data_IF_363871942865
#
_entry.id   IF_363871942865
#
_cell.length_a   1.000
_cell.length_b   1.000
_cell.length_c   1.000
_cell.angle_alpha   90.00
_cell.angle_beta   90.00
_cell.angle_gamma   90.00
#
_symmetry.space_group_name_H-M   'P 1'
#
loop_
_entity.id
_entity.type
_entity.pdbx_description
1 polymer ?
#
# COMPACT_ATOMS: atom_id res chain seq x y z
N UNK A 1 -15.95 20.26 10.38
CA UNK A 1 -16.74 19.87 9.50
C UNK A 1 -16.34 19.33 8.56
N UNK A 2 -16.88 18.27 8.55
CA UNK A 2 -16.15 16.84 7.45
C UNK A 2 -16.45 17.45 6.10
N UNK A 3 -15.19 17.21 5.62
CA UNK A 3 -14.84 16.94 3.82
C UNK A 3 -15.46 16.78 3.29
N UNK A 4 -15.99 16.72 2.42
CA UNK A 4 -16.48 15.86 1.50
C UNK A 4 -15.87 15.00 0.70
N UNK A 5 -16.31 13.76 0.21
CA UNK A 5 -15.66 12.68 -0.42
C UNK A 5 -14.68 13.61 -1.48
N UNK A 6 -15.22 14.11 -2.29
CA UNK A 6 -14.73 14.39 -3.40
C UNK A 6 -13.98 15.75 -3.18
N UNK A 7 -13.74 16.75 -2.49
CA UNK A 7 -12.84 17.25 -1.68
C UNK A 7 -11.43 16.62 -1.24
N UNK A 8 -11.71 15.39 -0.41
CA UNK A 8 -10.79 14.48 -0.05
C UNK A 8 -10.21 14.13 -1.48
N UNK A 9 -10.59 13.38 -1.82
CA UNK A 9 -10.14 13.17 -2.65
C UNK A 9 -9.37 13.65 -4.03
N UNK A 10 -9.96 15.07 -4.15
CA UNK A 10 -9.50 16.41 -5.33
C UNK A 10 -7.99 16.51 -4.97
N UNK A 11 -7.85 16.38 -3.00
CA UNK A 11 -6.99 17.26 -2.10
C UNK A 11 -5.43 15.85 -2.31
N UNK A 12 -5.91 14.80 -2.39
CA UNK A 12 -5.27 13.45 -2.82
C UNK A 12 -4.74 13.51 -3.67
N UNK A 13 -5.07 13.86 -4.70
CA UNK A 13 -4.56 13.92 -6.11
C UNK A 13 -3.57 15.03 -6.33
N UNK A 14 -4.34 16.03 -5.88
CA UNK A 14 -3.23 17.32 -6.07
C UNK A 14 -1.58 16.86 -4.70
N UNK A 15 -1.61 16.86 -4.04
CA UNK A 15 -1.02 16.43 -3.18
C UNK A 15 0.24 15.26 -3.97
N UNK A 16 -0.56 13.81 -4.72
CA UNK A 16 0.38 13.51 -5.10
C UNK A 16 0.43 14.21 -6.81
N UNK A 17 0.42 15.21 -7.32
CA UNK A 17 0.45 16.19 -8.82
C UNK A 17 1.96 16.60 -8.08
N UNK A 18 1.46 17.30 -6.53
CA UNK A 18 2.56 17.90 -6.30
C UNK A 18 4.52 17.14 -5.49
N UNK A 19 4.04 15.87 -5.54
CA UNK A 19 4.69 14.84 -5.29
C UNK A 19 6.12 14.35 -6.38
N UNK A 20 4.58 14.51 -7.57
CA UNK A 20 5.11 13.56 -8.86
C UNK A 20 6.97 14.13 -9.66
N UNK A 21 6.74 15.84 -9.47
CA UNK A 21 8.30 16.06 -9.98
C UNK A 21 9.41 15.79 -9.25
N UNK A 22 9.55 14.97 -8.05
CA UNK A 22 10.44 14.64 -7.12
C UNK A 22 10.41 12.99 -7.62
N UNK A 23 9.55 12.34 -8.11
CA UNK A 23 9.83 11.07 -7.72
C UNK A 23 10.96 10.94 -8.72
N UNK A 24 11.78 9.71 -8.75
CA UNK A 24 12.74 9.37 -9.35
C UNK A 24 12.39 7.83 -9.99
N UNK A 25 13.31 7.30 -10.98
CA UNK A 25 13.38 5.74 -11.17
C UNK A 25 14.09 5.04 -10.41
N UNK A 26 13.51 4.30 -9.86
CA UNK A 26 14.66 3.45 -8.30
C UNK A 26 15.28 2.51 -9.42
N UNK A 27 17.16 2.88 -8.73
CA UNK A 27 17.63 2.17 -9.43
C UNK A 27 18.10 1.18 -9.34
N UNK A 28 17.90 0.30 -7.69
CA UNK A 28 17.94 -0.99 -7.25
C UNK A 28 17.19 -2.17 -7.75
N UNK A 29 17.11 -3.04 -7.42
CA UNK A 29 16.24 -4.64 -8.30
C UNK A 29 15.15 -4.61 -7.56
N UNK A 30 14.61 -4.35 -8.90
CA UNK A 30 12.90 -4.06 -8.94
C UNK A 30 12.39 -5.59 -7.92
N UNK A 31 11.01 -5.55 -7.46
CA UNK A 31 10.53 -6.40 -7.16
C UNK A 31 10.40 -7.26 -7.83
N UNK A 32 10.10 -8.61 -7.00
CA UNK A 32 10.05 -10.07 -7.83
C UNK A 32 8.76 -10.28 -7.98
N UNK A 33 7.79 -9.74 -6.71
CA UNK A 33 6.67 -9.47 -7.33
C UNK A 33 5.35 -9.12 -7.76
N UNK A 34 4.68 -8.96 -8.31
CA UNK A 34 3.42 -8.14 -8.42
C UNK A 34 2.68 -7.66 -7.82
N UNK A 35 2.39 -6.31 -7.08
CA UNK A 35 2.01 -5.61 -6.20
C UNK A 35 0.35 -6.07 -6.35
N UNK A 36 -0.30 -7.29 -5.75
CA UNK A 36 -1.72 -7.00 -5.46
C UNK A 36 -2.65 -6.39 -5.07
N UNK A 37 -2.61 -4.90 -4.67
CA UNK A 37 -3.34 -3.75 -4.66
C UNK A 37 -2.99 -3.02 -5.67
N UNK A 38 -2.20 -2.77 -6.55
CA UNK A 38 -2.41 -2.36 -7.85
C UNK A 38 -2.78 -2.75 -8.73
N UNK A 39 -2.37 -4.22 -9.22
CA UNK A 39 -2.71 -5.24 -10.42
C UNK A 39 -4.10 -5.43 -10.25
N UNK A 40 -4.57 -4.86 -11.07
CA UNK A 40 -6.02 -5.03 -11.68
C UNK A 40 -6.69 -3.83 -11.17
N UNK A 41 -6.26 -2.91 -10.10
CA UNK A 41 -7.36 -1.79 -9.18
C UNK A 41 -7.95 -1.10 -10.00
N UNK A 42 -9.14 -0.69 -9.92
CA UNK A 42 -10.59 -0.08 -10.37
C UNK A 42 -10.04 1.16 -10.16
N UNK A 43 -9.25 1.43 -8.74
CA UNK A 43 -8.80 3.12 -8.47
C UNK A 43 -8.13 3.55 -9.71
N UNK A 44 -7.03 2.54 -9.77
CA UNK A 44 -5.80 3.37 -10.96
C UNK A 44 -6.68 2.88 -12.38
N UNK A 45 -7.34 2.34 -13.04
CA UNK A 45 -8.59 2.29 -14.07
C UNK A 45 -8.75 3.71 -14.15
N UNK A 46 -9.48 3.84 -13.28
CA UNK A 46 -10.54 5.38 -12.89
C UNK A 46 -9.28 6.45 -13.41
N UNK A 47 -8.28 6.61 -12.65
CA UNK A 47 -7.44 7.44 -12.44
C UNK A 47 -6.88 7.68 -13.98
N UNK A 48 -6.93 6.85 -14.53
CA UNK A 48 -6.41 6.46 -16.11
C UNK A 48 -4.68 5.90 -16.15
N UNK A 49 -3.99 5.47 -15.18
CA UNK A 49 -3.15 5.09 -15.02
C UNK A 49 -2.90 3.38 -15.44
N UNK A 50 -2.34 3.42 -16.41
CA UNK A 50 -2.14 1.85 -17.23
C UNK A 50 -0.98 1.16 -16.71
N UNK A 51 -0.49 0.37 -17.43
CA UNK A 51 0.21 -1.01 -17.32
C UNK A 51 1.78 -0.16 -17.53
N UNK A 52 1.55 1.08 -18.19
CA UNK A 52 2.68 1.64 -18.87
C UNK A 52 3.50 2.59 -17.68
N UNK A 53 2.59 2.64 -17.05
CA UNK A 53 3.14 3.75 -15.94
C UNK A 53 3.75 2.99 -14.93
N UNK A 54 4.81 3.76 -14.08
CA UNK A 54 5.44 2.80 -13.45
C UNK A 54 5.05 2.62 -11.91
N UNK A 55 5.42 1.54 -11.33
CA UNK A 55 4.89 0.99 -10.24
C UNK A 55 4.76 2.08 -8.83
N UNK A 56 5.80 2.78 -8.52
CA UNK A 56 6.15 3.41 -7.66
C UNK A 56 5.24 4.49 -7.68
N UNK A 57 5.00 5.01 -9.22
CA UNK A 57 4.15 6.56 -9.48
C UNK A 57 2.20 6.14 -9.35
N UNK A 58 2.31 4.58 -9.21
CA UNK A 58 0.69 4.28 -9.74
C UNK A 58 0.69 3.83 -8.10
N UNK A 59 1.21 3.05 -6.87
CA UNK A 59 1.54 3.06 -5.94
C UNK A 59 1.38 4.36 -4.56
N UNK A 60 1.69 5.39 -5.14
CA UNK A 60 1.48 7.11 -4.74
C UNK A 60 0.86 7.51 -4.62
N UNK A 61 -0.22 6.57 -5.76
CA UNK A 61 -1.66 7.64 -5.66
C UNK A 61 -2.65 6.44 -4.99
N UNK A 62 -2.28 4.98 -4.95
CA UNK A 62 -3.26 4.22 -4.72
C UNK A 62 -3.36 4.26 -3.22
N UNK A 63 -2.08 4.40 -2.91
CA UNK A 63 -2.22 4.73 -1.35
C UNK A 63 -2.88 5.63 -0.55
N UNK A 64 -2.70 6.65 -1.12
CA UNK A 64 -3.90 7.79 -0.77
C UNK A 64 -4.98 7.79 -0.70
N UNK A 65 -5.52 7.32 -2.15
CA UNK A 65 -6.69 6.70 -2.05
C UNK A 65 -7.23 5.86 -1.15
N UNK A 66 -6.23 4.57 -0.97
CA UNK A 66 -7.03 3.92 -0.16
C UNK A 66 -6.94 4.75 1.62
N UNK A 67 -6.58 5.44 1.85
CA UNK A 67 -6.47 5.94 3.29
C UNK A 67 -7.56 6.63 3.50
N UNK A 68 -8.69 7.16 2.10
CA UNK A 68 -9.50 7.76 1.91
C UNK A 68 -10.56 6.49 2.21
N UNK A 69 -10.86 5.86 1.61
CA UNK A 69 -11.24 4.54 2.54
C UNK A 69 -11.42 4.35 3.48
N UNK A 70 -10.30 3.86 3.94
CA UNK A 70 -10.11 3.48 5.27
C UNK A 70 -10.33 4.01 6.20
N UNK A 71 -10.47 5.45 6.01
CA UNK A 71 -11.13 6.22 6.81
C UNK A 71 -12.32 6.43 7.24
N UNK A 72 -13.29 6.63 5.94
CA UNK A 72 -14.44 6.48 5.57
C UNK A 72 -15.45 5.12 5.94
N UNK A 73 -14.72 3.87 6.18
CA UNK A 73 -14.92 2.89 6.64
C UNK A 73 -15.02 2.53 8.29
N UNK A 74 -13.52 3.22 9.04
CA UNK A 74 -13.18 3.45 10.20
C UNK A 74 -14.47 4.22 10.73
N UNK A 75 -15.15 5.36 10.29
CA UNK A 75 -15.81 6.24 10.72
C UNK A 75 -17.02 5.44 10.58
N UNK A 76 -17.77 5.06 9.65
CA UNK A 76 -18.66 4.08 9.16
C UNK A 76 -18.71 3.18 10.44
N UNK A 77 -17.70 2.39 10.40
CA UNK A 77 -17.86 1.62 11.57
C UNK A 77 -17.51 1.65 13.10
N UNK A 78 -17.20 2.60 13.36
CA UNK A 78 -17.57 3.27 14.68
C UNK A 78 -19.03 4.11 15.38
N UNK A 79 -19.35 4.40 13.95
CA UNK A 79 -20.81 4.99 14.19
C UNK A 79 -21.97 4.08 13.85
N UNK A 80 -21.96 2.54 13.29
CA UNK A 80 -22.89 1.79 13.05
C UNK A 80 -22.81 0.41 13.38
N UNK A 81 -21.49 -0.43 13.69
CA UNK A 81 -20.99 -1.57 13.68
C UNK A 81 -20.66 -1.53 14.82
N UNK A 82 -21.44 -1.47 16.33
CA UNK A 82 -20.39 -1.49 17.61
C UNK A 82 -20.21 -3.06 18.26
N UNK A 83 -20.87 -3.87 17.21
CA UNK A 83 -19.88 -5.65 17.64
C UNK A 83 -18.64 -5.69 16.92
N UNK A 84 -18.56 -4.88 15.66
CA UNK A 84 -17.16 -5.10 15.07
C UNK A 84 -16.23 -4.06 15.53
N UNK A 85 -16.97 -3.18 16.32
CA UNK A 85 -15.92 -1.88 16.35
C UNK A 85 -15.11 -2.21 17.92
N UNK A 86 -16.30 -2.89 18.61
CA UNK A 86 -16.10 -3.81 19.93
C UNK A 86 -14.74 -4.97 19.95
N UNK A 87 -14.94 -5.86 18.62
CA UNK A 87 -13.97 -7.00 17.92
C UNK A 87 -12.53 -5.97 17.71
N UNK A 88 -12.60 -5.18 16.91
CA UNK A 88 -11.11 -4.05 16.43
C UNK A 88 -10.77 -3.45 17.66
N UNK A 89 -11.65 -3.18 18.48
CA UNK A 89 -10.92 -2.13 19.76
C UNK A 89 -10.17 -3.04 20.53
N UNK A 90 -10.71 -4.51 20.90
CA UNK A 90 -10.19 -5.69 21.45
C UNK A 90 -9.07 -5.77 20.78
N UNK A 91 -8.91 -6.15 19.60
CA UNK A 91 -7.66 -6.43 18.90
C UNK A 91 -6.45 -5.73 18.99
N UNK A 92 -6.80 -4.44 18.18
CA UNK A 92 -6.17 -2.81 18.85
C UNK A 92 -5.05 -3.24 20.50
N UNK A 93 -6.18 -2.87 21.51
CA UNK A 93 -5.61 -3.67 22.58
C UNK A 93 -4.72 -4.51 22.81
N UNK A 94 -5.03 -5.61 22.15
CA UNK A 94 -4.10 -6.60 22.32
C UNK A 94 -2.93 -6.68 21.34
N UNK A 95 -2.79 -6.11 19.93
CA UNK A 95 -1.80 -5.64 19.70
C UNK A 95 -0.58 -4.45 19.55
N UNK A 96 -1.40 -3.36 20.76
CA UNK A 96 -0.97 -2.10 21.48
C UNK A 96 0.08 -3.04 23.05
N UNK A 97 -0.30 -3.93 23.62
CA UNK A 97 0.40 -5.01 24.72
C UNK A 97 1.43 -5.91 23.73
N UNK A 98 1.47 -5.96 22.68
CA UNK A 98 2.69 -6.59 21.98
C UNK A 98 4.10 -6.09 22.44
N UNK A 99 5.19 -6.29 23.10
CA UNK A 99 6.43 -5.92 23.00
C UNK A 99 7.17 -5.76 22.09
N UNK A 100 6.75 -6.60 21.15
CA UNK A 100 7.58 -6.44 19.75
C UNK A 100 6.84 -7.02 17.92
N UNK A 101 6.80 -6.14 17.64
CA UNK A 101 5.98 -6.09 16.37
C UNK A 101 7.00 -5.39 14.80
N UNK A 102 7.08 -6.64 14.58
CA UNK A 102 8.45 -6.10 13.20
C UNK A 102 8.05 -5.66 12.42
N UNK A 103 6.56 -5.96 11.55
CA UNK A 103 5.88 -5.16 10.77
C UNK A 103 5.21 -3.27 11.16
N UNK A 104 5.41 -3.03 12.19
CA UNK A 104 5.28 -1.67 12.78
C UNK A 104 6.06 -0.52 12.29
N UNK A 105 6.28 0.53 11.64
CA UNK A 105 7.22 1.70 11.25
C UNK A 105 7.41 1.28 9.89
N UNK A 106 7.37 0.53 9.67
CA UNK A 106 7.87 0.29 7.95
C UNK A 106 7.35 0.82 6.79
N UNK A 107 8.23 1.35 5.95
CA UNK A 107 7.91 2.11 5.09
C UNK A 107 6.50 1.31 3.82
N UNK A 108 5.88 2.22 3.33
CA UNK A 108 4.27 1.53 2.59
C UNK A 108 4.88 0.39 1.96
N UNK A 109 6.05 0.46 0.88
CA UNK A 109 6.79 -0.67 0.03
C UNK A 109 7.12 -1.54 0.79
N UNK A 110 7.21 -1.74 1.82
CA UNK A 110 7.69 -2.98 2.65
C UNK A 110 6.36 -3.99 3.38
N UNK A 111 5.32 -2.70 3.27
CA UNK A 111 3.97 -3.48 3.80
C UNK A 111 3.70 -4.66 3.17
N UNK A 112 3.33 -5.91 3.96
CA UNK A 112 3.13 -6.66 3.58
C UNK A 112 3.51 -8.15 3.21
N UNK A 113 5.03 -7.98 2.86
CA UNK A 113 6.31 -8.50 2.45
C UNK A 113 6.34 -10.15 3.78
N UNK A 114 6.59 -11.15 2.95
CA UNK A 114 6.84 -11.77 3.97
C UNK A 114 8.50 -11.40 4.66
N UNK A 115 7.98 -11.60 6.41
CA UNK A 115 9.27 -11.42 7.37
C UNK A 115 9.98 -12.01 7.41
N UNK A 116 10.46 -13.23 6.89
CA UNK A 116 11.24 -14.14 6.75
C UNK A 116 11.58 -14.84 5.19
N UNK A 117 12.33 -15.25 4.72
CA UNK A 117 12.83 -15.58 3.76
C UNK A 117 12.24 -17.24 3.50
N UNK A 118 12.16 -17.44 2.29
CA UNK A 118 11.86 -18.94 2.37
C UNK A 118 13.07 -19.74 2.97
N UNK A 119 12.68 -20.89 3.88
CA UNK A 119 13.65 -22.15 4.10
C UNK A 119 14.47 -22.45 2.93
N UNK A 120 15.59 -22.72 3.11
CA UNK A 120 16.73 -23.40 2.04
C UNK A 120 17.14 -24.60 2.83
N UNK A 121 16.61 -25.62 2.23
CA UNK A 121 16.81 -27.06 2.23
C UNK A 121 18.51 -27.32 2.71
N UNK A 122 18.58 -27.64 4.55
CA UNK A 122 19.92 -28.08 4.95
C UNK A 122 19.97 -26.77 5.45
N UNK A 123 19.60 -25.76 5.30
CA UNK A 123 20.29 -24.80 5.93
C UNK A 123 19.48 -23.73 7.00
N UNK A 124 18.84 -24.35 8.03
CA UNK A 124 17.97 -23.58 9.17
C UNK A 124 18.15 -22.71 9.51
N UNK A 125 17.48 -21.75 9.80
CA UNK A 125 17.39 -20.45 10.31
C UNK A 125 17.49 -21.27 12.41
N UNK A 126 18.41 -19.92 12.57
CA UNK A 126 18.47 -20.40 14.12
C UNK A 126 17.37 -19.56 14.77
N UNK A 127 16.46 -18.43 14.49
CA UNK A 127 15.86 -17.88 14.78
C UNK A 127 14.96 -16.95 13.55
N UNK A 128 13.73 -16.99 13.64
CA UNK A 128 13.07 -16.27 12.60
C UNK A 128 12.53 -15.26 12.92
N UNK A 129 12.46 -13.78 12.33
CA UNK A 129 11.60 -12.75 12.72
C UNK A 129 9.44 -13.08 12.91
N UNK A 130 9.13 -14.09 12.28
CA UNK A 130 8.60 -14.55 12.42
C UNK A 130 8.05 -15.26 13.95
N UNK A 131 9.16 -16.17 14.45
CA UNK A 131 9.16 -17.18 15.78
C UNK A 131 9.35 -16.36 16.68
N UNK A 132 10.67 -14.72 16.56
CA UNK A 132 10.26 -14.11 17.43
C UNK A 132 9.05 -13.42 18.03
N UNK A 133 8.18 -12.73 16.62
CA UNK A 133 7.17 -12.28 17.19
C UNK A 133 6.24 -13.09 17.56
N UNK A 134 5.62 -14.42 17.42
CA UNK A 134 5.29 -15.73 18.17
C UNK A 134 5.88 -15.85 19.75
N UNK A 135 7.08 -15.45 20.35
CA UNK A 135 7.52 -15.84 21.18
C UNK A 135 6.42 -14.36 22.29
N UNK A 136 6.91 -13.51 21.74
CA UNK A 136 6.49 -12.24 22.41
C UNK A 136 5.28 -12.28 22.19
N UNK A 137 4.05 -12.74 21.26
CA UNK A 137 2.94 -12.46 21.53
C UNK A 137 2.25 -13.82 22.43
N UNK A 138 2.88 -14.88 22.56
CA UNK A 138 2.57 -15.71 23.39
C UNK A 138 2.10 -15.14 25.02
N UNK A 139 3.05 -13.95 25.30
CA UNK A 139 3.01 -13.43 26.66
C UNK A 139 1.68 -12.48 26.53
N UNK A 140 0.84 -12.38 25.49
CA UNK A 140 -0.30 -11.66 25.36
C UNK A 140 -1.33 -12.52 25.89
N UNK A 141 -2.63 -12.03 26.89
CA UNK A 141 -3.87 -12.92 27.09
C UNK A 141 -4.51 -12.99 25.85
N UNK A 142 -5.38 -14.18 25.57
CA UNK A 142 -5.95 -14.73 24.62
C UNK A 142 -7.24 -14.04 25.25
N UNK A 143 -8.07 -13.46 24.12
CA UNK A 143 -9.22 -13.42 23.68
C UNK A 143 -10.64 -14.72 24.36
N UNK A 144 -11.28 -14.13 25.16
CA UNK A 144 -12.74 -15.00 25.38
C UNK A 144 -12.86 -15.37 24.31
N UNK A 145 -13.57 -16.51 24.41
CA UNK A 145 -14.00 -17.06 22.84
C UNK A 145 -15.44 -16.63 22.89
N UNK A 146 -15.79 -15.95 21.46
CA UNK A 146 -17.80 -15.61 21.06
C UNK A 146 -18.01 -16.61 21.10
N UNK A 147 -19.02 -16.62 21.51
CA UNK A 147 -20.71 -17.20 21.57
C UNK A 147 -20.87 -17.38 19.98
N UNK A 148 -21.68 -18.41 19.87
CA UNK A 148 -22.38 -18.80 18.36
C UNK A 148 -23.36 -17.73 17.81
N UNK A 149 -23.82 -17.08 18.83
CA UNK A 149 -24.94 -15.53 18.24
C UNK A 149 -23.73 -14.18 18.18
N UNK A 150 -23.03 -14.00 18.46
CA UNK A 150 -21.76 -13.31 18.71
C UNK A 150 -21.32 -12.84 17.37
N UNK A 151 -20.45 -14.44 17.06
CA UNK A 151 -19.82 -14.27 15.61
C UNK A 151 -20.80 -14.41 14.61
N UNK A 152 -22.14 -14.71 14.66
CA UNK A 152 -22.91 -14.51 13.63
C UNK A 152 -23.49 -13.27 13.60
N UNK A 153 -23.54 -12.19 14.34
CA UNK A 153 -23.51 -10.79 14.42
C UNK A 153 -22.61 -10.06 13.89
N UNK A 154 -21.46 -10.63 14.02
CA UNK A 154 -20.10 -10.00 13.71
C UNK A 154 -19.90 -10.57 12.14
N UNK A 155 -19.96 -11.26 11.95
CA UNK A 155 -20.22 -11.66 10.13
C UNK A 155 -21.02 -11.19 9.56
N UNK A 156 -22.22 -10.81 9.76
CA UNK A 156 -23.31 -9.69 9.42
C UNK A 156 -22.66 -8.45 9.55
N UNK A 157 -22.08 -8.06 10.48
CA UNK A 157 -21.17 -6.15 10.56
C UNK A 157 -20.21 -6.22 9.90
N UNK A 158 -19.18 -7.34 10.12
CA UNK A 158 -18.26 -7.80 9.02
C UNK A 158 -18.85 -7.28 7.20
N UNK A 159 -19.48 -7.89 6.75
CA UNK A 159 -20.80 -7.92 5.16
C UNK A 159 -20.99 -6.12 5.57
N UNK A 160 -21.72 -5.77 6.04
CA UNK A 160 -21.77 -4.08 6.19
C UNK A 160 -20.83 -3.43 6.12
N UNK A 161 -19.47 -3.81 6.64
CA UNK A 161 -18.45 -2.95 6.54
C UNK A 161 -18.00 -2.61 5.06
N UNK A 162 -17.72 -4.10 4.45
CA UNK A 162 -17.70 -4.45 2.52
C UNK A 162 -18.21 -4.01 2.10
N UNK A 163 -19.81 -3.95 2.46
CA UNK A 163 -20.72 -3.27 1.24
C UNK A 163 -20.73 -1.86 1.50
N UNK A 164 -19.92 -1.19 2.55
CA UNK A 164 -19.68 0.15 2.58
C UNK A 164 -18.62 0.43 1.92
N UNK A 165 -17.49 -0.11 2.05
CA UNK A 165 -16.43 -0.32 1.63
C UNK A 165 -16.54 -0.08 0.05
N UNK A 166 -17.18 -0.85 -0.65
CA UNK A 166 -17.43 -1.01 -1.77
C UNK A 166 -18.69 0.33 -2.60
N UNK A 167 -19.38 0.65 -1.78
CA UNK A 167 -20.17 2.16 -2.27
C UNK A 167 -19.18 3.39 -2.01
N UNK A 168 -18.06 3.34 -1.25
CA UNK A 168 -17.33 4.35 -1.45
C UNK A 168 -15.97 4.21 -2.51
N UNK A 169 -15.61 3.13 -2.48
CA UNK A 169 -15.07 2.82 -3.36
C UNK A 169 -15.27 3.41 -4.99
N UNK A 170 -16.73 2.92 -4.93
CA UNK A 170 -17.41 3.04 -6.53
C UNK A 170 -17.50 4.74 -6.85
N UNK A 171 -17.81 5.19 -5.54
CA UNK A 171 -17.69 7.04 -5.43
C UNK A 171 -16.20 7.48 -5.76
N UNK A 172 -15.30 7.25 -5.31
CA UNK A 172 -14.02 7.54 -5.47
C UNK A 172 -13.78 7.50 -6.40
N UNK A 173 -13.96 6.09 -7.56
CA UNK A 173 -13.90 5.88 -8.92
C UNK A 173 -14.69 6.80 -9.94
N UNK A 174 -15.52 7.49 -9.72
CA UNK A 174 -16.25 8.33 -10.32
C UNK A 174 -15.84 9.53 -10.03
N UNK A 175 -15.56 10.19 -9.21
CA UNK A 175 -14.73 11.08 -8.84
C UNK A 175 -13.26 11.01 -9.33
N UNK A 176 -12.85 10.34 -9.56
CA UNK A 176 -11.38 9.78 -10.37
C UNK A 176 -11.36 10.20 -11.51
N UNK A 177 -12.37 9.75 -12.25
CA UNK A 177 -12.92 10.01 -13.71
C UNK A 177 -12.63 11.78 -14.22
N UNK A 178 -12.66 12.08 -13.00
CA UNK A 178 -12.81 13.79 -13.40
C UNK A 178 -11.39 14.43 -13.41
N UNK A 179 -10.65 13.79 -12.40
CA UNK A 179 -9.71 13.72 -12.70
C UNK A 179 -8.08 13.33 -13.64
N UNK A 180 -8.58 12.68 -14.70
CA UNK A 180 -7.81 11.97 -15.31
C UNK A 180 -7.12 12.40 -16.35
N UNK A 181 -7.45 13.48 -16.88
CA UNK A 181 -6.91 14.03 -17.76
C UNK A 181 -5.57 14.89 -17.02
N UNK A 182 -5.77 15.73 -15.54
CA UNK A 182 -4.95 16.36 -15.29
C UNK A 182 -3.78 14.88 -14.78
N UNK A 183 -4.65 14.23 -14.72
CA UNK A 183 -3.08 12.90 -14.36
C UNK A 183 -2.34 12.74 -15.28
N UNK A 184 -3.22 12.36 -16.05
CA UNK A 184 -2.09 11.82 -17.57
C UNK A 184 -1.41 13.27 -18.60
N UNK A 185 -1.78 14.40 -18.28
CA UNK A 185 -0.82 15.06 -18.24
C UNK A 185 0.07 15.51 -17.38
N UNK A 186 0.47 15.37 -16.22
CA UNK A 186 0.91 15.02 -15.24
C UNK A 186 1.85 13.68 -15.23
N UNK A 187 1.54 13.34 -15.72
CA UNK A 187 2.66 11.70 -16.02
C UNK A 187 3.69 12.41 -17.40
N UNK A 188 2.73 12.90 -18.25
CA UNK A 188 3.75 13.12 -19.72
C UNK A 188 4.62 14.13 -20.06
N UNK A 189 4.32 15.01 -18.42
CA UNK A 189 5.23 15.99 -18.18
C UNK A 189 6.61 15.69 -17.11
N UNK A 190 6.23 14.98 -16.56
CA UNK A 190 7.39 14.53 -15.17
C UNK A 190 7.65 13.37 -14.79
N UNK A 191 6.73 11.95 -15.57
CA UNK A 191 7.19 10.53 -15.24
C UNK A 191 8.04 10.01 -16.52
N UNK A 192 7.63 10.43 -17.75
CA UNK A 192 8.27 10.13 -19.17
C UNK A 192 9.47 10.66 -19.52
N UNK A 193 9.63 11.84 -18.97
CA UNK A 193 11.53 12.34 -19.14
C UNK A 193 12.29 11.81 -18.59
N UNK A 194 11.52 11.67 -16.86
CA UNK A 194 12.01 10.67 -15.77
C UNK A 194 12.95 9.39 -16.47
N UNK A 195 12.10 8.90 -17.38
CA UNK A 195 12.39 7.78 -17.79
C UNK A 195 13.07 7.95 -18.95
N UNK A 196 12.85 8.55 -20.12
CA UNK A 196 13.55 8.63 -20.53
C UNK A 196 14.91 9.09 -20.57
N UNK A 197 15.31 9.87 -19.64
CA UNK A 197 16.67 10.39 -19.28
C UNK A 197 17.36 9.03 -18.57
N UNK A 198 16.54 7.76 -17.62
CA UNK A 198 16.94 7.28 -17.41
C UNK A 198 17.63 5.98 -18.04
N UNK A 199 16.93 5.95 -19.27
CA UNK A 199 17.11 4.58 -20.47
C UNK A 199 18.31 5.84 -21.54
N UNK A 200 18.49 6.76 -21.53
CA UNK A 200 19.76 7.21 -22.64
C UNK A 200 21.06 6.43 -21.14
N UNK A 201 20.55 7.24 -19.68
CA UNK A 201 22.13 6.94 -19.53
C UNK A 201 22.52 5.41 -19.10
N UNK A 202 21.49 4.70 -19.53
CA UNK A 202 21.69 3.26 -19.06
C UNK A 202 22.39 3.09 -20.53
N UNK A 203 21.62 3.68 -21.96
CA UNK A 203 22.54 3.24 -23.01
C UNK A 203 23.86 3.62 -23.58
N UNK A 204 24.00 4.94 -22.94
CA UNK A 204 25.79 5.08 -22.64
C UNK A 204 26.41 4.45 -21.54
N UNK A 205 26.00 4.45 -20.54
CA UNK A 205 26.52 3.48 -19.64
C UNK A 205 27.27 1.99 -20.55
N UNK A 206 25.94 1.17 -21.32
CA UNK A 206 25.84 -0.08 -22.04
C UNK A 206 26.66 0.08 -23.31
N UNK A 207 27.19 1.70 -23.97
CA UNK A 207 27.86 1.40 -25.43
C UNK A 207 29.65 1.83 -24.60
N UNK A 208 29.33 1.97 -23.01
CA UNK A 208 31.13 1.94 -23.30
C UNK A 208 31.26 1.26 -21.87
N UNK A 209 31.32 -0.19 -22.24
CA UNK A 209 31.21 -0.83 -20.88
C UNK A 209 33.02 -1.04 -20.50
N UNK A 210 33.89 -0.66 -21.20
CA UNK A 210 35.26 -0.42 -20.78
C UNK A 210 35.84 0.84 -21.50
N UNK A 211 35.90 2.11 -20.38
CA UNK A 211 36.28 3.04 -20.72
C UNK A 211 37.66 2.50 -20.45
N UNK A 212 38.86 2.96 -21.25
CA UNK A 212 40.26 2.54 -21.20
C UNK A 212 40.92 3.64 -19.74
N UNK A 213 40.14 4.91 -19.89
CA UNK A 213 40.21 6.05 -18.34
C UNK A 213 39.77 5.92 -17.30
N UNK A 214 38.99 4.55 -16.85
CA UNK A 214 38.69 4.18 -15.77
C UNK A 214 39.55 4.02 -15.02
N UNK A 215 39.94 4.83 -13.63
CA UNK A 215 41.28 4.25 -13.38
C UNK A 215 41.21 3.02 -12.45
N UNK A 216 39.77 2.20 -12.14
CA UNK A 216 39.62 1.35 -11.82
C UNK A 216 39.71 -0.20 -12.08
N UNK A 217 40.22 0.33 -13.40
CA UNK A 217 41.10 -1.20 -14.48
C UNK A 217 42.20 -1.01 -14.39
N UNK A 218 42.48 -2.03 -12.88
CA UNK A 218 44.01 -1.65 -13.14
C UNK A 218 44.19 -3.00 -11.61
#
# INVERSE_FOLDING_TARGET
MERSLETQVSQAVDAWLRWLPRWEPATHRGRVAVCRRCFGSPVLSAAGLGADVPHGVQHGLSTRIKTIVDHSVAEYTALNLPTLQAELDQQAARNRARSYRPGEGLEPEFEGLPLDPDPVPGAPFLFTIAGLAQEADAHVPALPPLSDEAKAALRQEVGLADDYANMVGREICSILLHHRLRIQSAISTYVEPQIEQMLAELTESLDAPFDPNDPLSG
#
